data_IF_085440874595
#
_entry.id   IF_085440874595
#
_cell.length_a   1.000
_cell.length_b   1.000
_cell.length_c   1.000
_cell.angle_alpha   90.00
_cell.angle_beta   90.00
_cell.angle_gamma   90.00
#
_symmetry.space_group_name_H-M   'P 1'
#
loop_
_entity.id
_entity.type
_entity.pdbx_description
1 polymer ?
#
# COMPACT_ATOMS: atom_id res chain seq x y z
N UNK A 1 3.37 -13.85 -13.63
CA UNK A 1 4.09 -12.87 -14.00
C UNK A 1 3.59 -11.78 -13.52
N UNK A 2 4.28 -10.92 -13.13
CA UNK A 2 4.05 -9.45 -12.42
C UNK A 2 3.37 -8.53 -12.85
N UNK A 3 1.95 -8.39 -12.90
CA UNK A 3 1.65 -7.39 -13.67
C UNK A 3 1.81 -6.07 -12.96
N UNK A 4 1.56 -4.90 -14.23
CA UNK A 4 2.37 -3.57 -13.79
C UNK A 4 1.37 -3.17 -12.33
N UNK A 5 0.11 -4.08 -12.50
CA UNK A 5 -0.36 -3.32 -10.68
C UNK A 5 0.13 -3.82 -9.51
N UNK A 6 1.00 -4.72 -9.78
CA UNK A 6 1.55 -5.10 -8.39
C UNK A 6 2.70 -4.03 -8.12
N UNK A 7 3.10 -3.42 -9.31
CA UNK A 7 4.40 -2.63 -9.32
C UNK A 7 3.52 -0.99 -8.72
N UNK A 8 2.71 -0.94 -9.28
CA UNK A 8 1.69 -0.06 -8.65
C UNK A 8 1.44 0.43 -7.25
N UNK A 9 1.09 -0.89 -6.68
CA UNK A 9 1.29 -0.88 -5.30
C UNK A 9 1.92 -1.08 -4.38
N UNK A 10 3.31 -1.31 -4.46
CA UNK A 10 4.56 -1.63 -3.82
C UNK A 10 4.95 0.09 -4.10
N UNK A 11 4.82 0.91 -5.27
CA UNK A 11 4.99 2.03 -4.72
C UNK A 11 4.29 2.91 -4.29
N UNK A 12 3.01 3.05 -4.24
CA UNK A 12 1.90 2.91 -3.63
C UNK A 12 2.17 2.96 -1.72
N UNK A 13 2.54 2.05 -1.36
CA UNK A 13 3.11 1.28 0.22
C UNK A 13 4.09 1.82 1.07
N UNK A 14 5.36 1.93 -1.08
CA UNK A 14 6.48 2.79 -0.34
C UNK A 14 6.48 4.30 -0.16
N UNK A 15 5.81 4.66 -1.04
CA UNK A 15 5.20 6.41 -0.26
C UNK A 15 4.39 6.50 0.64
N UNK A 16 3.70 5.79 1.04
CA UNK A 16 2.60 5.72 2.61
C UNK A 16 3.90 5.58 3.05
N UNK A 17 4.89 4.64 3.65
CA UNK A 17 6.02 4.32 4.49
C UNK A 17 6.77 5.56 4.47
N UNK A 18 7.37 5.94 3.78
CA UNK A 18 8.42 7.19 3.25
C UNK A 18 7.36 8.14 3.71
N UNK A 19 6.23 8.54 3.62
CA UNK A 19 5.50 9.57 4.21
C UNK A 19 5.20 9.48 5.89
N UNK A 20 4.49 8.20 6.56
CA UNK A 20 4.81 8.01 7.97
C UNK A 20 6.19 7.97 8.89
N UNK A 21 6.95 7.56 8.06
CA UNK A 21 8.57 7.74 8.19
C UNK A 21 9.31 9.51 8.33
N UNK A 22 8.83 9.92 7.47
CA UNK A 22 8.84 11.72 7.22
C UNK A 22 8.12 12.04 8.61
N UNK A 23 6.96 11.81 8.85
CA UNK A 23 5.93 12.74 9.71
C UNK A 23 6.78 12.30 11.55
N UNK A 24 7.16 10.72 11.25
CA UNK A 24 7.34 10.56 12.96
C UNK A 24 8.63 11.07 13.31
N UNK A 25 9.81 11.46 12.20
CA UNK A 25 10.78 12.65 12.35
C UNK A 25 10.66 13.72 12.65
N UNK A 26 9.71 14.66 11.99
CA UNK A 26 9.38 15.74 12.21
C UNK A 26 8.38 16.05 13.65
N UNK A 27 8.04 15.21 14.54
CA UNK A 27 7.55 15.17 15.56
C UNK A 27 6.20 15.45 15.58
N UNK A 28 5.77 14.85 14.01
CA UNK A 28 3.72 14.44 14.40
C UNK A 28 3.64 13.02 14.68
N UNK A 29 3.84 12.72 15.44
CA UNK A 29 3.52 11.06 15.97
C UNK A 29 2.30 10.89 15.84
N UNK A 30 1.25 11.51 16.38
CA UNK A 30 -0.17 10.74 15.62
C UNK A 30 -0.54 11.06 14.61
N UNK A 31 -0.18 11.81 13.39
CA UNK A 31 -0.55 11.51 12.01
C UNK A 31 0.79 10.62 11.42
N UNK A 32 2.01 10.62 12.07
CA UNK A 32 2.92 9.53 11.41
C UNK A 32 2.18 7.69 11.96
N UNK A 33 1.09 8.06 12.92
CA UNK A 33 0.75 6.48 13.15
C UNK A 33 -0.46 6.04 12.60
N UNK A 34 -1.31 7.27 11.82
CA UNK A 34 -2.39 7.26 11.25
C UNK A 34 -1.98 6.55 9.93
N UNK A 35 -0.80 7.36 8.93
CA UNK A 35 -0.18 7.07 7.93
C UNK A 35 0.72 5.71 7.97
N UNK A 36 1.28 5.29 9.39
CA UNK A 36 1.53 3.67 9.49
C UNK A 36 0.16 3.23 9.31
N UNK A 37 -0.88 2.92 9.83
CA UNK A 37 -1.97 2.21 9.91
C UNK A 37 -2.19 2.21 8.11
N UNK A 38 -2.50 3.46 7.26
CA UNK A 38 -2.60 2.66 5.58
C UNK A 38 -1.58 2.43 5.02
N UNK A 39 -0.80 1.95 5.25
CA UNK A 39 0.38 0.78 4.90
C UNK A 39 -0.24 -0.53 4.27
N UNK A 40 -1.08 -0.99 6.03
CA UNK A 40 -1.27 -2.34 5.87
C UNK A 40 -2.80 -2.63 5.08
N UNK A 41 -3.37 -1.38 4.80
CA UNK A 41 -4.47 -1.37 4.03
C UNK A 41 -4.62 -1.45 2.37
N UNK A 42 -3.31 -0.35 2.24
CA UNK A 42 -3.17 -0.37 0.83
C UNK A 42 -2.39 -1.70 0.38
N UNK A 43 -1.99 -2.40 1.24
CA UNK A 43 -1.06 -4.11 0.87
C UNK A 43 -2.21 -4.65 0.85
N UNK A 44 -3.23 -4.83 1.77
CA UNK A 44 -4.43 -5.66 1.15
C UNK A 44 -5.61 -5.42 0.33
N UNK A 45 -5.25 -3.59 0.39
CA UNK A 45 -6.39 -3.74 -1.26
C UNK A 45 -5.47 -4.00 -2.74
N UNK A 46 -4.41 -4.32 -2.70
CA UNK A 46 -3.07 -4.79 -3.81
C UNK A 46 -3.68 -6.22 -3.52
N UNK A 47 -3.18 -6.92 -2.86
CA UNK A 47 -3.77 -8.81 -2.87
C UNK A 47 -4.87 -8.75 -3.18
N UNK A 48 -5.99 -8.19 -2.40
CA UNK A 48 -7.40 -7.87 -3.07
C UNK A 48 -7.75 -7.71 -4.49
N UNK A 49 -7.11 -6.98 -5.51
CA UNK A 49 -7.28 -6.49 -6.71
C UNK A 49 -6.50 -7.91 -7.61
N UNK A 50 -5.49 -7.95 -6.81
CA UNK A 50 -4.28 -9.30 -7.69
C UNK A 50 -5.59 -10.30 -7.91
N UNK A 51 -6.28 -10.92 -6.48
CA UNK A 51 -7.42 -12.13 -6.74
C UNK A 51 -8.35 -11.99 -7.80
N UNK A 52 -9.01 -10.47 -7.58
CA UNK A 52 -9.88 -10.23 -8.60
C UNK A 52 -9.53 -10.62 -9.71
N UNK A 53 -7.93 -10.36 -10.45
CA UNK A 53 -7.57 -10.06 -11.79
C UNK A 53 -7.15 -12.03 -11.78
N UNK A 54 -7.07 -12.45 -10.78
CA UNK A 54 -6.82 -13.84 -10.75
C UNK A 54 -8.54 -14.55 -11.22
N UNK A 55 -8.94 -14.02 -10.62
CA UNK A 55 -10.77 -14.90 -10.53
C UNK A 55 -11.58 -14.50 -11.99
N UNK A 56 -11.07 -13.15 -12.50
CA UNK A 56 -12.09 -12.86 -13.85
C UNK A 56 -11.10 -13.49 -15.07
N UNK A 57 -10.04 -14.28 -15.18
CA UNK A 57 -9.28 -14.98 -16.03
C UNK A 57 -9.71 -16.48 -16.62
N UNK A 58 -10.27 -16.67 -15.10
CA UNK A 58 -10.92 -18.29 -15.40
C UNK A 58 -12.72 -18.37 -15.61
N UNK A 59 -12.92 -17.39 -16.37
CA UNK A 59 -14.38 -17.67 -16.88
C UNK A 59 -14.12 -17.23 -18.36
#
# INVERSE_FOLDING_TARGET
MFQKSDIFILLAVAISFALSGFLWFTGQRDEGLFTALWVPSILCFGIYFKLMSIKGAGS
#
